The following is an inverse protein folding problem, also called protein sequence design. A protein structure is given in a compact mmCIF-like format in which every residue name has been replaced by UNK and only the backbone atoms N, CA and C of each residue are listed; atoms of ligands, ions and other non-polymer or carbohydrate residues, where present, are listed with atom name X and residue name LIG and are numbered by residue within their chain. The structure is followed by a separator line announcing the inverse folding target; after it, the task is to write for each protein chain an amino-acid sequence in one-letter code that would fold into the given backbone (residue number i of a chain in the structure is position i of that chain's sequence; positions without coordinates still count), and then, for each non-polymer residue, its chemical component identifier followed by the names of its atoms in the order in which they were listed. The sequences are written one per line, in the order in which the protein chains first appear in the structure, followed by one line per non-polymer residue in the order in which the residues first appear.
data_IF_752542743584
#
_entry.id   IF_752542743584
#
_cell.length_a   1.000
_cell.length_b   1.000
_cell.length_c   1.000
_cell.angle_alpha   90.00
_cell.angle_beta   90.00
_cell.angle_gamma   90.00
#
_symmetry.space_group_name_H-M   'P 1'
#
loop_
_entity.id
_entity.type
_entity.pdbx_description
1 polymer ?
#
# COMPACT_ATOMS: atom_id res chain seq x y z
N UNK A 1 -7.42 20.75 -21.81
CA UNK A 1 -8.62 19.75 -22.90
C UNK A 1 -8.45 19.23 -23.48
N UNK A 2 -6.92 19.03 -24.18
CA UNK A 2 -6.74 18.52 -25.59
C UNK A 2 -7.12 16.32 -24.93
N UNK A 3 -6.69 16.28 -23.97
CA UNK A 3 -7.02 14.77 -23.39
C UNK A 3 -8.38 14.51 -23.44
N UNK A 4 -9.12 15.38 -23.11
CA UNK A 4 -10.53 15.65 -22.57
C UNK A 4 -11.20 15.00 -24.28
N UNK A 5 -10.78 15.78 -25.27
CA UNK A 5 -10.79 15.82 -26.54
C UNK A 5 -10.62 14.74 -26.91
N UNK A 6 -9.59 14.31 -27.05
CA UNK A 6 -8.89 13.01 -27.41
C UNK A 6 -9.58 11.57 -27.02
N UNK A 7 -10.11 11.51 -25.39
CA UNK A 7 -10.57 10.69 -25.17
C UNK A 7 -12.12 10.72 -26.03
N UNK A 8 -12.99 11.75 -25.97
CA UNK A 8 -14.43 11.67 -26.22
C UNK A 8 -14.09 11.18 -27.52
N UNK A 9 -13.21 12.15 -28.81
CA UNK A 9 -13.19 11.39 -30.34
C UNK A 9 -13.08 9.77 -30.26
N UNK A 10 -12.45 9.12 -29.52
CA UNK A 10 -12.17 7.63 -29.86
C UNK A 10 -13.26 6.94 -28.43
N UNK A 11 -14.01 7.55 -28.16
CA UNK A 11 -14.91 6.76 -27.09
C UNK A 11 -16.40 6.57 -27.96
N UNK A 12 -16.35 7.99 -28.73
CA UNK A 12 -17.80 8.29 -29.68
C UNK A 12 -18.16 7.12 -30.74
N UNK A 13 -17.80 6.55 -31.49
CA UNK A 13 -18.29 5.15 -32.12
C UNK A 13 -18.88 4.05 -31.02
N UNK A 14 -18.74 4.43 -29.88
CA UNK A 14 -19.30 3.19 -28.97
C UNK A 14 -20.35 4.06 -28.21
N UNK A 15 -20.51 5.14 -27.83
CA UNK A 15 -21.41 5.84 -26.94
C UNK A 15 -21.56 7.57 -27.54
N UNK A 16 -22.36 7.40 -28.28
CA UNK A 16 -22.44 8.83 -29.51
C UNK A 16 -22.81 9.93 -28.78
N UNK A 17 -24.11 9.54 -28.26
CA UNK A 17 -24.58 10.71 -27.68
C UNK A 17 -24.33 11.42 -26.32
N UNK A 18 -23.59 10.90 -25.64
CA UNK A 18 -22.74 11.78 -24.41
C UNK A 18 -21.71 11.88 -24.83
N UNK A 19 -20.96 11.28 -25.68
CA UNK A 19 -19.68 12.39 -25.92
C UNK A 19 -19.57 13.45 -26.66
N UNK A 20 -20.80 13.03 -27.66
CA UNK A 20 -21.53 14.15 -28.22
C UNK A 20 -21.62 15.70 -27.47
N UNK A 21 -22.51 15.19 -26.25
CA UNK A 21 -22.90 16.25 -25.73
C UNK A 21 -21.82 16.84 -24.80
N UNK A 22 -20.87 16.01 -24.22
CA UNK A 22 -19.79 16.55 -23.65
C UNK A 22 -19.06 17.15 -24.19
N UNK A 23 -18.85 17.01 -25.65
CA UNK A 23 -18.10 17.87 -26.98
C UNK A 23 -18.68 19.01 -26.64
N UNK A 24 -20.25 19.25 -27.14
CA UNK A 24 -20.66 20.47 -26.78
C UNK A 24 -20.05 21.42 -25.87
N UNK A 25 -20.43 20.95 -24.94
CA UNK A 25 -20.34 21.57 -23.35
C UNK A 25 -18.55 22.52 -23.30
N UNK A 26 -17.74 20.78 -23.72
CA UNK A 26 -16.13 21.34 -24.03
C UNK A 26 -15.76 22.71 -25.11
N UNK A 27 -17.12 22.31 -26.05
CA UNK A 27 -16.61 23.70 -27.28
C UNK A 27 -16.75 25.00 -26.54
N UNK A 28 -18.29 25.37 -25.63
CA UNK A 28 -18.07 26.04 -25.04
C UNK A 28 -17.21 26.99 -24.45
N UNK A 29 -16.88 26.15 -23.15
CA UNK A 29 -15.67 26.26 -21.99
C UNK A 29 -14.42 26.46 -22.70
N UNK A 30 -14.08 25.70 -23.31
CA UNK A 30 -12.49 25.53 -24.16
C UNK A 30 -12.68 25.48 -25.78
N UNK A 31 -12.97 26.26 -26.13
CA UNK A 31 -12.80 26.90 -27.33
C UNK A 31 -11.74 26.26 -28.40
N UNK A 32 -10.48 26.86 -27.97
CA UNK A 32 -9.09 26.23 -27.97
C UNK A 32 -8.81 25.71 -27.18
N UNK A 33 -8.41 24.35 -27.50
CA UNK A 33 -7.74 23.19 -26.58
C UNK A 33 -6.69 22.10 -27.52
N UNK A 34 -5.92 22.76 -28.38
CA UNK A 34 -4.57 22.44 -28.85
C UNK A 34 -3.53 22.73 -27.57
N UNK A 35 -2.12 21.90 -28.16
CA UNK A 35 -1.25 22.10 -26.52
C UNK A 35 -0.45 23.21 -27.99
N UNK A 36 0.05 23.97 -27.86
CA UNK A 36 1.03 25.08 -28.42
C UNK A 36 2.05 24.40 -28.71
N UNK A 37 2.28 24.32 -30.31
CA UNK A 37 3.72 23.36 -30.81
C UNK A 37 4.06 22.35 -30.64
N UNK A 38 2.65 21.76 -29.73
CA UNK A 38 2.86 20.30 -29.44
C UNK A 38 1.85 19.34 -30.18
N UNK A 39 0.41 20.03 -30.37
CA UNK A 39 -0.75 19.50 -31.04
C UNK A 39 -1.57 20.57 -31.14
N UNK A 40 -1.65 20.48 -33.12
CA UNK A 40 -2.33 21.32 -33.24
C UNK A 40 -4.17 20.98 -33.48
N UNK A 41 -4.92 21.22 -32.76
CA UNK A 41 -6.30 20.98 -32.94
C UNK A 41 -7.90 21.48 -33.24
N UNK A 42 -8.29 20.93 -34.33
CA UNK A 42 -9.11 21.56 -34.90
C UNK A 42 -10.26 21.29 -34.52
N UNK A 43 -11.27 22.15 -33.98
CA UNK A 43 -12.52 21.78 -33.16
C UNK A 43 -13.85 22.26 -34.84
N UNK A 44 -14.43 20.56 -34.47
CA UNK A 44 -15.47 20.99 -35.71
C UNK A 44 -16.78 21.23 -34.57
N UNK A 45 -17.73 21.77 -35.32
CA UNK A 45 -19.26 22.01 -34.98
C UNK A 45 -19.63 21.15 -34.14
N UNK A 46 -18.90 19.05 -34.62
CA UNK A 46 -19.81 18.32 -33.88
C UNK A 46 -18.73 17.33 -33.93
N UNK A 47 -18.59 16.46 -33.05
CA UNK A 47 -18.09 15.49 -32.62
C UNK A 47 -17.93 14.35 -33.49
N UNK A 48 -19.43 14.11 -34.11
CA UNK A 48 -19.06 13.03 -35.48
C UNK A 48 -18.26 13.62 -36.35
N UNK A 49 -18.41 14.61 -36.90
CA UNK A 49 -17.87 15.67 -38.25
C UNK A 49 -16.07 15.50 -37.76
N UNK A 50 -15.99 15.24 -36.55
CA UNK A 50 -14.60 15.28 -35.87
C UNK A 50 -13.14 14.87 -36.83
N UNK A 51 -12.45 15.21 -36.80
CA UNK A 51 -11.05 14.21 -37.43
C UNK A 51 -10.98 13.23 -35.90
N UNK A 52 -10.54 11.93 -36.93
CA UNK A 52 -9.98 10.81 -35.84
C UNK A 52 -8.67 11.50 -35.46
N UNK A 53 -8.39 10.69 -33.55
CA UNK A 53 -7.33 11.08 -32.93
C UNK A 53 -5.66 10.28 -33.55
N UNK A 54 -4.80 11.48 -34.12
CA UNK A 54 -3.50 10.90 -34.81
C UNK A 54 -2.05 12.48 -34.45
N UNK A 55 -1.04 11.44 -34.81
CA UNK A 55 -0.17 12.45 -34.63
C UNK A 55 0.34 12.60 -33.29
N UNK A 56 0.52 11.41 -32.07
CA UNK A 56 0.29 12.18 -30.83
C UNK A 56 1.96 11.07 -30.82
N UNK A 57 2.64 10.34 -31.78
CA UNK A 57 3.32 9.66 -31.23
C UNK A 57 4.91 10.53 -30.70
N UNK A 58 4.84 11.70 -30.89
CA UNK A 58 6.27 12.41 -30.58
C UNK A 58 5.62 13.18 -29.64
N UNK A 59 4.82 12.68 -28.36
CA UNK A 59 4.48 12.95 -27.11
C UNK A 59 4.67 11.62 -26.20
N UNK A 60 4.83 10.56 -26.74
CA UNK A 60 5.29 9.11 -26.11
C UNK A 60 6.36 9.78 -25.34
N UNK A 61 6.21 9.64 -24.26
CA UNK A 61 7.52 9.78 -22.95
C UNK A 61 7.78 8.78 -21.68
N UNK A 62 8.58 7.91 -22.30
CA UNK A 62 9.29 6.78 -21.48
C UNK A 62 9.57 7.02 -20.23
N UNK A 63 10.28 8.03 -19.88
CA UNK A 63 10.63 8.72 -18.80
C UNK A 63 9.37 9.46 -18.25
N UNK A 64 8.63 9.96 -18.41
CA UNK A 64 7.11 10.45 -17.84
C UNK A 64 6.68 9.47 -17.31
N UNK A 65 6.56 7.82 -18.38
CA UNK A 65 5.66 7.42 -18.00
C UNK A 65 6.36 6.64 -16.51
N UNK A 66 7.69 6.57 -16.63
CA UNK A 66 8.45 5.72 -15.25
C UNK A 66 8.17 6.45 -14.24
N UNK A 67 8.41 7.63 -14.80
CA UNK A 67 8.46 9.14 -12.87
C UNK A 67 6.87 9.01 -12.54
N UNK A 68 5.43 8.86 -13.25
CA UNK A 68 4.20 8.35 -12.96
C UNK A 68 4.69 7.54 -12.04
N UNK A 69 4.68 6.54 -12.72
CA UNK A 69 4.29 4.66 -12.28
C UNK A 69 5.59 4.92 -10.80
N UNK A 70 6.45 5.61 -10.61
CA UNK A 70 7.55 5.41 -9.66
C UNK A 70 6.76 6.32 -8.41
N UNK A 71 6.07 7.15 -8.71
CA UNK A 71 4.93 8.26 -7.60
C UNK A 71 3.43 7.25 -7.41
N UNK A 72 2.90 6.79 -8.39
CA UNK A 72 1.67 5.68 -7.87
C UNK A 72 2.34 4.69 -7.28
N UNK A 73 3.20 4.40 -7.20
CA UNK A 73 3.60 2.87 -6.58
C UNK A 73 3.36 2.79 -5.20
N UNK A 74 4.23 3.81 -4.34
CA UNK A 74 4.33 4.42 -3.17
C UNK A 74 2.79 4.79 -2.65
N UNK A 75 1.64 5.38 -3.65
CA UNK A 75 0.47 5.77 -3.12
C UNK A 75 -0.73 4.53 -3.00
N UNK A 76 -0.33 3.15 -3.36
CA UNK A 76 -1.01 2.31 -4.15
C UNK A 76 -0.29 1.72 -2.55
N UNK A 77 0.73 1.27 -2.38
CA UNK A 77 1.39 0.73 -0.80
C UNK A 77 1.03 0.94 0.38
N UNK A 78 0.69 2.33 0.26
CA UNK A 78 0.27 3.54 2.00
C UNK A 78 -1.41 3.11 1.93
N UNK A 79 -1.83 3.04 0.70
CA UNK A 79 -3.06 2.91 0.73
C UNK A 79 -3.34 1.13 1.32
N UNK A 80 -2.52 0.25 0.61
CA UNK A 80 -2.79 -1.19 1.28
C UNK A 80 -2.92 -1.41 2.73
N UNK A 81 -1.29 -1.16 2.78
CA UNK A 81 -1.08 -0.68 4.45
C UNK A 81 -2.20 0.19 5.57
N UNK A 82 -3.02 1.04 4.59
CA UNK A 82 -4.51 1.49 5.80
C UNK A 82 -5.32 0.66 5.54
N UNK A 83 -5.35 -0.05 4.55
CA UNK A 83 -6.39 -1.33 4.45
C UNK A 83 -6.16 -2.24 5.50
N UNK A 84 -4.69 -2.40 5.36
CA UNK A 84 -4.53 -3.93 6.21
C UNK A 84 -4.56 -3.61 7.82
N UNK A 85 -4.27 -2.45 8.37
CA UNK A 85 -4.10 -1.67 9.52
C UNK A 85 -5.39 -1.17 9.78
N UNK A 86 -6.69 -1.04 9.11
CA UNK A 86 -8.06 -0.59 9.12
C UNK A 86 -7.99 0.86 9.14
N UNK A 87 -6.88 1.40 9.19
CA UNK A 87 -7.13 3.12 9.14
C UNK A 87 -8.28 3.76 8.84
N UNK A 88 -8.69 4.43 9.43
CA UNK A 88 -10.29 5.02 9.22
C UNK A 88 -9.93 6.10 7.70
N UNK A 89 -10.81 6.58 7.06
CA UNK A 89 -10.26 7.55 5.60
C UNK A 89 -9.86 8.84 5.93
N UNK A 90 -10.20 9.33 7.12
CA UNK A 90 -10.53 10.71 7.89
C UNK A 90 -9.30 10.77 8.58
N UNK A 91 -8.51 9.86 8.63
CA UNK A 91 -7.19 10.11 9.28
C UNK A 91 -6.16 10.29 8.60
N UNK A 92 -5.18 10.94 9.15
CA UNK A 92 -3.99 11.74 8.55
C UNK A 92 -2.48 11.40 8.91
N UNK A 93 -2.22 10.04 8.33
CA UNK A 93 -1.31 9.20 9.39
C UNK A 93 0.13 10.29 8.17
N UNK A 94 1.14 10.38 8.94
CA UNK A 94 2.72 10.73 8.50
C UNK A 94 3.61 9.17 7.53
N UNK A 95 3.73 9.45 6.92
CA UNK A 95 4.65 8.45 5.93
C UNK A 95 5.93 9.27 5.52
N UNK A 96 6.94 8.07 5.24
CA UNK A 96 8.06 8.63 4.76
C UNK A 96 8.46 7.44 3.86
N UNK A 97 9.66 7.69 3.49
CA UNK A 97 10.45 6.85 2.40
C UNK A 97 12.00 6.73 2.37
N UNK A 98 12.59 5.82 2.20
CA UNK A 98 13.96 5.54 2.07
C UNK A 98 14.30 4.63 0.78
N UNK A 99 15.12 5.36 0.10
CA UNK A 99 15.79 4.34 -1.19
C UNK A 99 16.82 5.83 -2.37
N UNK A 100 16.64 5.23 -3.36
CA UNK A 100 17.90 6.36 -4.43
C UNK A 100 17.45 7.44 -4.03
N UNK A 101 18.78 8.36 -4.27
CA UNK A 101 18.68 9.63 -4.00
C UNK A 101 17.55 10.35 -5.32
N UNK A 102 17.74 9.97 -6.04
CA UNK A 102 16.75 10.53 -7.52
C UNK A 102 15.08 10.37 -7.23
N UNK A 103 14.90 8.92 -7.24
CA UNK A 103 14.08 8.63 -6.74
C UNK A 103 13.25 9.68 -5.04
N UNK A 104 14.04 9.49 -4.30
CA UNK A 104 13.54 10.95 -3.17
C UNK A 104 13.07 11.71 -3.65
N UNK A 105 14.09 12.17 -4.38
CA UNK A 105 14.05 13.66 -4.76
C UNK A 105 12.78 14.02 -5.97
N UNK A 106 12.14 13.07 -6.54
CA UNK A 106 11.11 12.58 -6.88
C UNK A 106 10.04 12.98 -6.33
N UNK A 107 10.14 11.43 -5.21
CA UNK A 107 8.64 11.68 -4.92
C UNK A 107 8.80 13.22 -3.57
N UNK A 108 9.88 13.72 -2.62
CA UNK A 108 9.32 14.89 -2.41
C UNK A 108 9.09 15.96 -2.94
N UNK A 109 9.63 16.20 -4.76
CA UNK A 109 8.91 16.95 -5.13
C UNK A 109 7.47 17.17 -5.80
N UNK A 110 6.42 15.93 -5.42
CA UNK A 110 5.53 15.31 -5.74
C UNK A 110 4.58 15.17 -4.31
N UNK A 111 5.20 15.15 -3.00
CA UNK A 111 4.65 15.45 -1.89
C UNK A 111 3.66 15.33 -1.49
N UNK A 112 3.19 16.82 -1.94
CA UNK A 112 1.69 17.27 -1.75
C UNK A 112 0.84 15.96 -2.63
N UNK A 113 0.77 15.69 -4.12
CA UNK A 113 0.27 14.95 -4.44
C UNK A 113 0.36 13.38 -4.13
N UNK A 114 1.10 13.16 -3.47
CA UNK A 114 1.26 12.00 -2.28
C UNK A 114 0.45 12.17 -1.14
N UNK A 115 0.52 13.37 -0.69
CA UNK A 115 -0.37 13.43 0.45
C UNK A 115 -2.17 13.77 0.45
N UNK A 116 -2.34 13.64 -0.82
CA UNK A 116 -3.87 14.08 -1.30
C UNK A 116 -4.34 12.57 -1.66
N UNK A 117 -3.45 12.27 -2.54
CA UNK A 117 -4.30 10.76 -3.09
C UNK A 117 -3.85 9.60 -1.95
N UNK A 118 -2.67 9.57 -1.10
CA UNK A 118 -2.86 8.45 -0.14
C UNK A 118 -3.66 8.64 1.03
N UNK A 119 -4.05 10.22 1.47
CA UNK A 119 -4.63 10.56 2.63
C UNK A 119 -3.45 10.50 4.03
N UNK A 120 -2.61 10.97 3.44
CA UNK A 120 -1.29 11.53 4.49
C UNK A 120 -1.51 13.11 5.12
N UNK A 121 -0.75 13.45 6.30
CA UNK A 121 -0.89 14.31 6.90
C UNK A 121 0.42 15.04 6.29
N UNK A 122 1.51 13.67 6.26
CA UNK A 122 2.85 14.98 5.63
C UNK A 122 3.61 13.59 5.16
N UNK A 123 4.59 13.72 4.08
CA UNK A 123 5.23 12.70 3.12
C UNK A 123 6.71 13.19 3.40
N UNK A 124 7.62 12.71 3.59
CA UNK A 124 8.71 13.09 2.90
C UNK A 124 9.92 11.72 2.67
N UNK A 125 10.58 11.58 1.87
CA UNK A 125 11.65 10.58 1.70
C UNK A 125 13.26 11.33 1.73
N UNK A 126 14.15 10.14 1.97
CA UNK A 126 15.36 10.61 2.37
C UNK A 126 16.21 9.06 2.14
N UNK A 127 16.85 8.84 1.53
CA UNK A 127 17.73 7.66 1.43
C UNK A 127 18.61 7.10 2.64
N UNK A 128 18.88 8.03 3.71
CA UNK A 128 18.76 7.42 5.35
C UNK A 128 17.86 7.60 6.22
N UNK A 129 16.47 7.72 5.40
CA UNK A 129 15.44 7.41 6.29
C UNK A 129 15.11 6.33 7.22
N UNK A 130 15.61 5.85 7.94
CA UNK A 130 15.43 4.60 9.18
C UNK A 130 13.93 4.72 9.07
N UNK A 131 13.59 3.40 9.38
CA UNK A 131 12.30 2.84 9.49
C UNK A 131 12.17 3.26 11.33
N UNK A 132 10.76 3.89 11.56
CA UNK A 132 10.50 4.18 13.01
C UNK A 132 10.09 3.09 13.64
N UNK A 133 9.85 2.87 14.75
CA UNK A 133 9.52 1.57 15.37
C UNK A 133 8.02 1.29 14.91
N UNK A 134 7.24 2.34 15.62
CA UNK A 134 5.92 2.21 15.20
C UNK A 134 5.39 2.24 13.66
N UNK A 135 6.38 1.85 13.05
CA UNK A 135 5.62 2.14 11.44
C UNK A 135 5.58 0.98 10.80
N UNK A 136 4.61 0.78 10.37
CA UNK A 136 4.46 -0.09 8.88
C UNK A 136 5.43 -0.30 7.74
N UNK A 137 6.07 -1.11 7.50
CA UNK A 137 6.54 -1.08 6.37
C UNK A 137 6.67 -1.63 5.09
N UNK A 138 6.87 -1.12 4.14
CA UNK A 138 6.75 -2.35 2.55
C UNK A 138 7.47 -1.60 1.83
N UNK A 139 8.32 -2.77 0.82
CA UNK A 139 8.84 -2.53 0.16
C UNK A 139 8.04 -2.39 -1.88
N UNK A 140 8.66 -1.24 -2.46
CA UNK A 140 8.53 -0.82 -3.43
C UNK A 140 9.29 -0.35 -4.52
N UNK A 141 9.57 -1.78 -5.48
CA UNK A 141 10.98 -1.45 -6.42
C UNK A 141 12.30 -1.55 -5.25
N UNK A 142 12.88 -0.30 -5.80
CA UNK A 142 14.05 -0.28 -4.50
C UNK A 142 13.68 1.05 -3.74
N UNK A 143 12.57 1.21 -3.28
CA UNK A 143 12.22 2.44 -2.20
C UNK A 143 11.21 1.33 -1.18
N UNK A 144 12.08 1.48 0.47
CA UNK A 144 11.04 1.15 1.58
C UNK A 144 10.27 2.70 1.53
N UNK A 145 8.69 2.16 1.89
CA UNK A 145 7.99 3.39 2.31
C UNK A 145 7.40 2.42 3.90
N UNK A 146 7.42 3.56 4.57
CA UNK A 146 7.26 3.48 6.23
C UNK A 146 5.90 4.68 6.49
N UNK A 147 4.66 3.77 6.79
CA UNK A 147 4.04 4.60 7.93
C UNK A 147 4.03 4.63 9.03
N UNK A 148 3.56 5.82 9.57
CA UNK A 148 4.01 6.01 10.86
C UNK A 148 3.17 5.58 11.69
N UNK A 149 3.34 5.52 13.67
CA UNK A 149 2.26 5.37 14.59
C UNK A 149 1.51 4.58 14.06
N UNK A 150 1.19 3.43 13.19
CA UNK A 150 0.28 2.55 12.74
C UNK A 150 0.10 1.06 13.34
N UNK A 151 0.90 0.94 13.92
CA UNK A 151 1.05 -0.14 14.64
C UNK A 151 1.11 0.37 15.97
N UNK A 152 -0.33 0.30 16.81
CA UNK A 152 -1.04 0.60 18.03
C UNK A 152 -0.30 -0.68 18.59
N UNK A 153 0.90 0.12 19.32
CA UNK A 153 1.85 -0.88 20.52
C UNK A 153 0.94 -1.47 21.45
N UNK A 154 -0.01 -0.86 22.07
CA UNK A 154 -0.49 -0.74 23.23
C UNK A 154 -1.72 -2.23 22.37
N UNK A 155 -2.39 -1.92 21.64
CA UNK A 155 -3.19 -2.89 21.24
C UNK A 155 -2.64 -4.17 20.83
N UNK A 156 -1.37 -4.13 19.69
CA UNK A 156 -0.70 -4.97 19.41
C UNK A 156 0.22 -6.08 20.84
N UNK A 157 0.90 -5.35 21.69
CA UNK A 157 1.01 -6.02 22.77
C UNK A 157 0.13 -6.85 23.77
N UNK A 158 -1.08 -6.17 23.61
CA UNK A 158 -2.26 -6.71 24.43
C UNK A 158 -2.87 -8.14 24.06
N UNK A 159 -3.12 -8.00 22.44
CA UNK A 159 -3.05 -9.35 21.51
C UNK A 159 -1.66 -10.32 22.13
N UNK A 160 -0.42 -10.27 22.05
CA UNK A 160 0.65 -11.08 22.24
C UNK A 160 0.59 -11.44 23.22
N UNK A 161 0.44 -10.61 24.42
CA UNK A 161 -0.13 -11.08 25.91
C UNK A 161 -0.90 -11.92 26.06
N UNK A 162 -2.00 -11.83 25.63
CA UNK A 162 -3.23 -12.97 25.16
C UNK A 162 -2.86 -13.79 24.79
N UNK A 163 -1.79 -14.01 23.77
CA UNK A 163 -1.52 -15.38 22.93
C UNK A 163 -0.66 -15.54 23.58
N UNK A 164 0.42 -15.23 24.28
CA UNK A 164 1.26 -15.70 25.39
C UNK A 164 0.69 -16.20 26.30
N UNK A 165 -0.18 -15.88 27.14
CA UNK A 165 -0.78 -16.43 28.03
C UNK A 165 -1.59 -17.98 27.99
N UNK A 166 -2.75 -18.22 26.55
CA UNK A 166 -3.07 -18.79 26.25
C UNK A 166 -1.56 -19.85 25.61
N UNK A 167 -0.61 -19.68 25.15
CA UNK A 167 0.38 -20.71 24.98
C UNK A 167 1.10 -21.24 25.61
N UNK A 168 1.47 -20.64 27.18
CA UNK A 168 1.98 -20.70 28.37
C UNK A 168 0.43 -21.47 28.96
N UNK A 169 -0.34 -21.63 28.98
CA UNK A 169 -1.76 -22.34 29.91
C UNK A 169 -1.57 -23.75 29.36
N UNK A 170 -1.52 -23.83 27.65
CA UNK A 170 -1.78 -24.93 27.06
C UNK A 170 -0.15 -25.89 27.34
N UNK A 171 0.91 -24.87 27.73
CA UNK A 171 2.42 -25.59 28.14
C UNK A 171 2.00 -26.45 29.39
N UNK A 172 2.04 -25.57 30.03
CA UNK A 172 1.83 -25.92 31.63
C UNK A 172 0.83 -27.26 31.65
N UNK A 173 -0.55 -26.90 30.56
CA UNK A 173 -1.24 -28.34 30.58
C UNK A 173 -0.78 -29.69 30.40
N UNK A 174 0.31 -29.69 29.28
CA UNK A 174 1.18 -30.69 28.73
C UNK A 174 2.22 -30.94 29.97
N UNK A 175 2.56 -30.59 30.26
CA UNK A 175 3.89 -30.38 31.46
C UNK A 175 3.34 -31.00 32.61
N UNK A 176 2.07 -30.76 33.07
CA UNK A 176 1.79 -31.38 34.41
C UNK A 176 1.08 -32.87 33.52
N UNK A 177 0.72 -33.28 32.28
CA UNK A 177 0.62 -34.54 32.05
C UNK A 177 1.60 -35.55 32.15
N UNK A 178 2.68 -34.81 31.41
CA UNK A 178 3.93 -35.28 31.30
C UNK A 178 4.63 -35.19 32.67
N UNK A 179 4.33 -34.79 33.45
CA UNK A 179 5.30 -34.82 35.31
C UNK A 179 4.22 -36.05 35.91
N UNK A 180 2.95 -36.34 35.54
CA UNK A 180 2.15 -37.47 35.85
C UNK A 180 2.81 -38.59 35.59
N UNK A 181 3.52 -39.35 36.60
CA UNK A 181 4.20 -40.79 36.52
C UNK A 181 3.49 -41.84 35.95
N UNK A 182 1.79 -41.80 36.56
CA UNK A 182 0.83 -42.68 35.67
C UNK A 182 0.46 -42.67 34.22
N UNK A 183 1.30 -41.54 33.81
CA UNK A 183 0.47 -40.92 32.35
C UNK A 183 1.61 -41.46 31.69
N UNK A 184 2.90 -41.53 32.19
CA UNK A 184 4.47 -41.51 31.19
C UNK A 184 4.75 -43.13 31.43
N UNK A 185 4.38 -43.91 32.50
CA UNK A 185 4.43 -44.93 32.70
C UNK A 185 3.21 -46.39 32.00
N UNK A 186 1.92 -45.66 32.20
CA UNK A 186 0.70 -46.59 31.50
C UNK A 186 0.26 -46.12 30.52
N UNK A 187 0.10 -44.73 29.85
CA UNK A 187 -0.18 -44.74 28.46
C UNK A 187 0.86 -45.38 26.94
N UNK A 188 0.27 -45.27 26.16
CA UNK A 188 0.90 -46.27 24.84
C UNK A 188 2.19 -44.90 24.70
N UNK A 189 3.63 -45.59 23.67
CA UNK A 189 4.71 -44.75 23.54
C UNK A 189 4.16 -43.77 23.09
N UNK A 190 3.41 -43.77 21.86
CA UNK A 190 3.08 -43.11 20.69
C UNK A 190 2.67 -41.63 21.72
N UNK A 191 1.36 -41.83 22.21
CA UNK A 191 1.01 -40.96 23.15
C UNK A 191 1.85 -40.28 24.03
N UNK A 192 2.84 -40.78 24.60
CA UNK A 192 3.57 -39.94 25.31
C UNK A 192 4.62 -39.38 24.73
N UNK A 193 4.89 -39.75 23.28
CA UNK A 193 6.05 -38.86 22.37
C UNK A 193 5.45 -37.68 21.70
N UNK A 194 3.89 -38.05 21.35
CA UNK A 194 2.82 -36.98 21.00
C UNK A 194 3.29 -35.69 22.05
N UNK A 195 2.89 -36.21 23.38
CA UNK A 195 2.93 -35.22 24.38
C UNK A 195 4.24 -34.31 24.50
N UNK A 196 5.59 -35.08 24.28
CA UNK A 196 6.51 -34.89 24.29
C UNK A 196 6.99 -33.73 23.22
N UNK A 197 6.62 -34.40 21.83
CA UNK A 197 6.49 -33.04 20.83
C UNK A 197 5.98 -32.11 21.25
N UNK A 198 5.04 -32.24 21.35
CA UNK A 198 3.76 -31.10 21.59
C UNK A 198 4.53 -29.92 22.44
N UNK A 199 5.03 -30.23 23.35
CA UNK A 199 5.56 -29.99 24.25
C UNK A 199 7.07 -28.48 24.11
N UNK A 200 7.75 -29.63 23.35
CA UNK A 200 8.75 -28.83 22.71
C UNK A 200 8.23 -27.75 21.59
N UNK A 201 7.31 -27.61 20.44
CA UNK A 201 6.37 -27.07 19.78
C UNK A 201 5.73 -25.47 20.69
N UNK A 202 5.27 -26.01 21.46
CA UNK A 202 4.64 -24.63 22.32
C UNK A 202 5.96 -24.03 23.50
N UNK A 203 6.84 -24.54 23.54
CA UNK A 203 8.38 -24.02 23.79
C UNK A 203 8.61 -22.93 22.93
N UNK A 204 8.56 -23.32 21.85
CA UNK A 204 9.40 -22.47 20.57
C UNK A 204 8.43 -21.56 20.42
N UNK A 205 6.90 -21.56 20.00
CA UNK A 205 6.27 -20.43 20.14
C UNK A 205 5.96 -19.53 21.05
N UNK A 206 6.17 -20.04 22.68
CA UNK A 206 6.15 -19.55 23.44
C UNK A 206 7.74 -18.45 23.08
N UNK A 207 8.53 -19.05 23.16
CA UNK A 207 9.65 -18.53 23.32
C UNK A 207 9.93 -17.46 22.02
N UNK A 208 9.51 -17.65 20.82
CA UNK A 208 8.86 -16.97 19.45
C UNK A 208 7.85 -15.11 20.11
N UNK A 209 6.91 -15.86 21.01
CA UNK A 209 5.96 -14.43 21.08
C UNK A 209 6.93 -13.63 22.45
N UNK A 210 7.60 -13.91 23.30
CA UNK A 210 8.26 -13.35 24.05
C UNK A 210 9.29 -12.47 23.20
N UNK A 211 10.03 -13.10 22.18
CA UNK A 211 10.87 -12.49 21.95
C UNK A 211 10.04 -10.85 20.89
N UNK A 212 9.10 -11.43 20.20
CA UNK A 212 8.32 -10.03 19.67
C UNK A 212 7.69 -9.25 20.68
N UNK A 213 7.21 -9.70 22.03
CA UNK A 213 7.33 -8.79 22.89
C UNK A 213 8.21 -7.84 23.20
N UNK A 214 9.66 -8.62 23.53
CA UNK A 214 10.90 -7.75 23.92
C UNK A 214 10.71 -6.22 22.82
N UNK A 215 10.91 -6.53 21.45
CA UNK A 215 10.69 -5.92 20.31
C UNK A 215 10.03 -4.28 20.60
N UNK A 216 8.54 -4.84 20.98
CA UNK A 216 7.42 -3.71 21.56
C UNK A 216 7.89 -2.85 22.48
N UNK A 217 8.95 -3.27 23.80
CA UNK A 217 9.04 -2.90 24.49
C UNK A 217 10.63 -1.36 24.64
N UNK A 218 11.44 -2.14 23.99
CA UNK A 218 12.56 -1.50 23.82
C UNK A 218 12.58 0.12 22.72
#
# INVERSE_FOLDING_TARGET
AVVLDQVIRLLHPFVPFITEEIYQKLNAVAPIRGLAGLVDLKVADSLVRSAWPGGLESLVDPAAERAVEAIQAPIRAIRDIRNQYNIAPSARPEASASGPATTCELLNANAALLCHLAGLGRFHASPDTAKPRTAAATIVGDVSVFMHDVIDVAAERTRLEKKRAEIAAAKAGVEAKLGNDNFVNRAKPEVVQQARDRLAELTEQLRAAEGLLAELTD
#
